data_IF_568341555691
#
_entry.id   IF_568341555691
#
_cell.length_a   1.000
_cell.length_b   1.000
_cell.length_c   1.000
_cell.angle_alpha   90.00
_cell.angle_beta   90.00
_cell.angle_gamma   90.00
#
_symmetry.space_group_name_H-M   'P 1'
#
loop_
_entity.id
_entity.type
_entity.pdbx_description
1 polymer ?
#
# COMPACT_ATOMS: atom_id res chain seq x y z
N UNK A 1 -4.05 -10.41 -0.63
CA UNK A 1 -2.60 -9.24 0.22
C UNK A 1 -2.61 -9.92 1.55
N UNK A 2 -3.42 -10.29 2.59
CA UNK A 2 -3.59 -10.36 4.32
C UNK A 2 -2.62 -11.33 4.65
N UNK A 3 -2.44 -12.31 3.66
CA UNK A 3 -1.68 -13.83 3.94
C UNK A 3 -0.15 -13.21 3.72
N UNK A 4 -0.12 -13.27 2.31
CA UNK A 4 0.71 -12.97 1.56
C UNK A 4 0.61 -12.72 0.00
N UNK A 5 1.52 -11.17 -0.20
CA UNK A 5 1.22 -10.85 -1.36
C UNK A 5 2.23 -11.59 -2.32
N UNK A 6 3.19 -12.31 -2.07
CA UNK A 6 4.09 -13.01 -3.09
C UNK A 6 3.34 -13.77 -3.47
N UNK A 7 2.23 -14.68 -2.61
CA UNK A 7 1.23 -16.00 -3.39
C UNK A 7 0.32 -16.09 -4.85
N UNK A 8 -0.01 -14.62 -4.89
CA UNK A 8 -0.77 -14.17 -5.87
C UNK A 8 -2.02 -14.76 -5.86
N UNK A 9 -2.37 -15.26 -5.08
CA UNK A 9 -3.68 -15.74 -4.76
C UNK A 9 -4.84 -15.07 -4.45
N UNK A 10 -6.36 -14.62 -4.95
CA UNK A 10 -7.22 -13.92 -4.83
C UNK A 10 -7.98 -15.07 -5.45
N UNK A 11 -9.65 -14.87 -5.05
CA UNK A 11 -10.49 -15.28 -5.39
C UNK A 11 -11.92 -13.42 -5.41
N UNK A 12 -12.79 -14.12 -6.43
CA UNK A 12 -13.67 -13.39 -6.37
C UNK A 12 -15.45 -14.39 -6.34
N UNK A 13 -16.59 -14.26 -5.87
CA UNK A 13 -17.67 -14.45 -6.11
C UNK A 13 -18.49 -13.52 -7.10
N UNK A 14 -18.55 -14.08 -8.26
CA UNK A 14 -18.79 -13.21 -9.44
C UNK A 14 -20.61 -13.52 -9.50
N UNK A 15 -21.48 -13.78 -8.99
CA UNK A 15 -22.81 -14.14 -8.24
C UNK A 15 -22.92 -14.09 -10.36
N UNK A 16 -24.41 -13.24 -10.48
CA UNK A 16 -24.76 -13.74 -11.89
C UNK A 16 -23.81 -13.87 -13.09
N UNK A 17 -22.71 -13.48 -12.82
CA UNK A 17 -22.11 -12.78 -13.64
C UNK A 17 -21.04 -13.85 -14.09
N UNK A 18 -21.07 -15.30 -13.04
CA UNK A 18 -20.37 -16.57 -13.32
C UNK A 18 -19.49 -16.21 -14.61
N UNK A 19 -20.72 -17.07 -15.37
CA UNK A 19 -19.62 -17.78 -16.93
C UNK A 19 -19.31 -16.47 -17.37
N UNK A 20 -19.92 -15.33 -17.42
CA UNK A 20 -18.49 -14.47 -18.11
C UNK A 20 -17.11 -14.47 -17.72
N UNK A 21 -17.21 -13.83 -16.00
CA UNK A 21 -15.73 -14.22 -15.06
C UNK A 21 -14.97 -15.08 -15.92
N UNK A 22 -15.73 -16.63 -16.01
CA UNK A 22 -14.83 -17.94 -15.80
C UNK A 22 -14.19 -17.89 -17.67
N UNK A 23 -15.43 -17.44 -18.79
CA UNK A 23 -14.85 -17.35 -20.07
C UNK A 23 -13.63 -16.52 -19.76
N UNK A 24 -13.73 -15.16 -19.53
CA UNK A 24 -12.64 -14.22 -19.23
C UNK A 24 -11.60 -14.95 -18.67
N UNK A 25 -11.55 -14.87 -17.93
CA UNK A 25 -10.09 -15.83 -16.63
C UNK A 25 -9.23 -17.24 -17.69
N UNK A 26 -10.54 -17.60 -18.40
CA UNK A 26 -9.86 -18.58 -18.94
C UNK A 26 -8.72 -17.57 -20.39
N UNK A 27 -9.83 -16.98 -20.82
CA UNK A 27 -9.27 -16.58 -22.13
C UNK A 27 -7.97 -15.93 -21.90
N UNK A 28 -7.45 -14.94 -20.51
CA UNK A 28 -6.56 -14.08 -20.23
C UNK A 28 -5.63 -14.68 -19.21
N UNK A 29 -6.19 -15.86 -18.66
CA UNK A 29 -4.66 -16.27 -17.13
C UNK A 29 -4.81 -17.48 -17.61
N UNK A 30 -5.82 -18.40 -18.51
CA UNK A 30 -5.58 -19.91 -18.45
C UNK A 30 -5.95 -20.58 -16.56
N UNK A 31 -4.88 -21.15 -16.33
CA UNK A 31 -4.62 -21.74 -14.98
C UNK A 31 -3.81 -21.07 -13.94
N UNK A 32 -4.27 -20.67 -13.01
CA UNK A 32 -3.34 -20.01 -11.62
C UNK A 32 -2.79 -21.10 -10.76
N UNK A 33 -1.67 -20.98 -10.93
CA UNK A 33 -0.65 -21.20 -9.97
C UNK A 33 -1.60 -22.56 -8.60
N UNK A 34 -1.11 -23.91 -8.60
CA UNK A 34 -2.03 -24.77 -7.77
C UNK A 34 -1.49 -24.72 -6.40
N UNK A 35 -0.07 -24.90 -6.60
CA UNK A 35 0.41 -24.96 -5.33
C UNK A 35 0.53 -23.69 -3.82
N UNK A 36 0.24 -22.50 -4.31
CA UNK A 36 0.22 -20.96 -3.73
C UNK A 36 -1.10 -21.22 -3.14
N UNK A 37 -2.37 -22.33 -3.78
CA UNK A 37 -3.34 -21.88 -3.13
C UNK A 37 -3.63 -23.46 -2.38
N UNK A 38 -3.09 -24.44 -2.55
CA UNK A 38 -3.22 -25.10 -1.64
C UNK A 38 -2.75 -25.12 -0.35
N UNK A 39 -1.33 -24.10 -0.23
CA UNK A 39 -0.66 -23.33 0.92
C UNK A 39 -1.59 -22.61 1.91
N UNK A 40 -2.52 -21.77 1.03
CA UNK A 40 -3.43 -20.69 1.58
C UNK A 40 -4.57 -21.53 2.18
N UNK A 41 -5.44 -22.44 1.54
CA UNK A 41 -6.21 -23.15 2.09
C UNK A 41 -5.52 -24.43 3.15
N UNK A 42 -4.45 -25.08 3.18
CA UNK A 42 -4.13 -25.45 4.48
C UNK A 42 -3.90 -24.40 5.73
N UNK A 43 -3.13 -23.46 5.28
CA UNK A 43 -3.31 -22.02 6.85
C UNK A 43 -4.60 -22.21 6.81
N UNK A 44 -5.71 -21.99 6.38
CA UNK A 44 -7.26 -21.99 6.14
C UNK A 44 -7.59 -22.59 7.18
N UNK A 45 -7.52 -23.74 6.74
CA UNK A 45 -8.00 -25.36 7.54
C UNK A 45 -7.37 -25.41 9.19
N UNK A 46 -6.30 -25.30 9.16
CA UNK A 46 -5.61 -24.97 10.70
C UNK A 46 -5.66 -24.03 11.92
N UNK A 47 -6.58 -23.28 11.10
CA UNK A 47 -7.08 -21.85 12.25
C UNK A 47 -5.81 -20.89 12.31
N UNK A 48 -4.81 -21.08 11.80
CA UNK A 48 -3.87 -19.74 11.72
C UNK A 48 -4.03 -18.37 11.49
N UNK A 49 -4.79 -18.28 10.41
CA UNK A 49 -5.00 -17.09 9.98
C UNK A 49 -6.04 -16.29 10.80
N UNK A 50 -6.73 -16.84 11.68
CA UNK A 50 -7.25 -15.86 12.74
C UNK A 50 -6.16 -15.41 13.59
N UNK A 51 -5.63 -16.32 14.10
CA UNK A 51 -4.23 -15.43 15.11
C UNK A 51 -3.51 -14.94 13.85
N UNK A 52 -3.31 -15.07 12.96
CA UNK A 52 -2.57 -13.88 11.47
C UNK A 52 -2.78 -13.03 11.95
N UNK A 53 -4.47 -12.69 11.39
CA UNK A 53 -5.33 -11.76 11.36
C UNK A 53 -4.86 -10.68 12.57
N UNK A 54 -5.32 -11.01 13.74
CA UNK A 54 -4.82 -10.08 14.88
C UNK A 54 -3.30 -9.52 15.40
N UNK A 55 -2.25 -10.66 14.61
CA UNK A 55 -1.27 -10.25 14.80
C UNK A 55 -0.88 -9.05 13.87
N UNK A 56 -1.49 -9.35 12.60
CA UNK A 56 -1.11 -7.93 11.67
C UNK A 56 -1.67 -6.96 11.86
N UNK A 57 -2.80 -7.33 12.31
CA UNK A 57 -3.95 -5.96 12.58
C UNK A 57 -3.41 -4.64 13.69
N UNK A 58 -2.89 -5.36 14.61
CA UNK A 58 -2.11 -4.99 15.51
C UNK A 58 -0.74 -4.22 15.47
N UNK A 59 -0.05 -4.55 14.32
CA UNK A 59 1.26 -4.70 13.62
C UNK A 59 0.80 -3.60 13.06
N UNK A 60 -0.09 -3.06 11.81
CA UNK A 60 -0.15 -2.26 11.08
C UNK A 60 -0.91 -1.09 12.39
N UNK A 61 -2.14 -1.12 12.81
CA UNK A 61 -2.27 0.15 13.68
C UNK A 61 -0.92 0.61 14.60
N UNK A 62 -0.12 0.07 14.71
CA UNK A 62 1.22 0.77 15.72
C UNK A 62 1.71 1.48 14.04
N UNK A 63 2.05 0.40 13.21
CA UNK A 63 2.98 1.19 12.15
C UNK A 63 2.52 2.47 11.60
N UNK A 64 1.12 2.40 11.72
CA UNK A 64 -0.17 3.93 10.78
C UNK A 64 0.21 4.85 11.49
N UNK A 65 -0.34 4.45 13.18
CA UNK A 65 0.54 5.84 14.02
C UNK A 65 1.79 6.57 13.69
N UNK A 66 3.50 5.71 13.88
CA UNK A 66 4.44 6.30 13.75
C UNK A 66 4.69 6.32 12.96
N UNK A 67 3.94 6.17 11.42
CA UNK A 67 4.17 6.70 10.03
C UNK A 67 3.20 7.81 10.15
N UNK A 68 2.88 8.16 10.62
CA UNK A 68 1.62 9.39 10.79
C UNK A 68 1.87 10.56 11.36
N UNK A 69 2.62 9.99 12.95
CA UNK A 69 3.49 10.93 13.64
C UNK A 69 4.38 11.45 13.11
N UNK A 70 5.50 10.37 12.23
CA UNK A 70 6.54 10.94 11.58
C UNK A 70 6.29 12.04 10.39
N UNK A 71 5.45 11.72 9.69
CA UNK A 71 4.79 12.85 8.58
C UNK A 71 4.06 14.02 9.05
N UNK A 72 3.64 14.18 10.22
CA UNK A 72 3.33 15.36 11.22
C UNK A 72 4.77 16.37 11.58
N UNK A 73 5.69 15.87 11.72
CA UNK A 73 7.32 16.08 12.33
C UNK A 73 7.49 16.40 11.23
N UNK A 74 7.99 15.83 9.96
CA UNK A 74 8.83 15.98 9.29
C UNK A 74 7.76 16.60 7.74
N UNK A 75 7.07 16.65 7.68
CA UNK A 75 6.79 17.13 5.95
C UNK A 75 6.12 18.44 6.03
N UNK A 76 5.67 19.11 5.01
CA UNK A 76 5.75 20.90 4.96
C UNK A 76 4.82 20.67 5.83
N UNK A 77 4.30 22.10 6.00
CA UNK A 77 3.06 22.62 6.80
C UNK A 77 2.25 22.48 5.38
N UNK A 78 0.89 22.44 5.65
CA UNK A 78 -0.31 22.04 4.64
C UNK A 78 -0.68 20.71 4.58
N UNK A 79 0.97 19.77 4.92
CA UNK A 79 0.33 18.24 4.35
C UNK A 79 -0.84 17.76 5.49
N UNK A 80 -1.46 17.42 4.25
CA UNK A 80 -2.60 16.20 5.33
C UNK A 80 -3.01 15.18 5.25
N UNK A 81 -3.53 14.14 6.25
CA UNK A 81 -3.54 12.61 6.22
C UNK A 81 -4.94 11.93 5.99
N UNK A 82 -5.17 11.07 5.36
CA UNK A 82 -6.26 10.18 5.74
C UNK A 82 -6.07 9.76 6.94
N UNK A 83 -7.22 9.54 7.75
CA UNK A 83 -7.20 8.27 9.13
C UNK A 83 -8.18 7.24 8.57
N UNK A 84 -7.35 6.11 7.79
CA UNK A 84 -7.89 4.80 7.39
C UNK A 84 -8.39 4.14 9.00
N UNK A 85 -9.39 3.76 9.16
CA UNK A 85 -10.01 2.19 10.20
C UNK A 85 -9.24 1.17 9.85
N UNK A 86 -8.45 0.97 9.07
CA UNK A 86 -7.61 -0.45 8.85
C UNK A 86 -6.72 -0.24 7.20
N UNK A 87 -6.43 -1.53 6.86
CA UNK A 87 -5.35 -1.27 5.54
C UNK A 87 -3.81 -1.05 6.18
N UNK A 88 -2.92 -1.07 5.13
CA UNK A 88 -1.54 -0.89 5.03
C UNK A 88 -0.96 0.58 4.60
N UNK A 89 -1.91 1.18 4.31
CA UNK A 89 -1.68 2.60 3.25
C UNK A 89 -1.95 3.45 3.71
N UNK A 90 -1.15 4.78 3.70
CA UNK A 90 -1.43 6.22 4.01
C UNK A 90 -1.81 7.24 2.48
N UNK A 91 -2.35 7.88 2.46
CA UNK A 91 -2.80 8.60 1.36
C UNK A 91 -2.73 10.12 2.16
N UNK A 92 -1.48 10.90 1.24
CA UNK A 92 -0.67 11.86 2.03
C UNK A 92 -1.03 12.84 0.76
N UNK A 93 -1.77 14.20 1.42
CA UNK A 93 -1.92 15.45 0.25
C UNK A 93 -0.52 16.48 0.92
N UNK A 94 0.06 16.67 -0.41
CA UNK A 94 1.19 17.34 -0.12
C UNK A 94 0.20 19.11 -0.13
N UNK A 95 1.02 19.79 -0.42
CA UNK A 95 0.61 21.44 -0.48
C UNK A 95 0.40 21.41 -2.12
N UNK A 96 -0.17 21.85 -2.49
CA UNK A 96 -0.96 21.78 -4.00
C UNK A 96 -0.02 22.32 -5.01
N UNK A 97 1.06 23.12 -4.44
CA UNK A 97 2.68 23.13 -5.54
C UNK A 97 3.17 21.95 -5.59
N UNK A 98 3.50 20.95 -4.58
CA UNK A 98 4.22 20.00 -5.13
C UNK A 98 3.93 18.85 -6.25
N UNK A 99 4.43 18.73 -7.30
CA UNK A 99 4.46 17.77 -7.79
C UNK A 99 4.99 16.55 -7.38
N UNK A 100 3.91 15.34 -7.02
CA UNK A 100 4.51 14.40 -6.72
C UNK A 100 5.10 13.29 -7.72
N UNK A 101 5.57 13.35 -8.50
CA UNK A 101 6.26 13.19 -10.03
C UNK A 101 7.43 13.15 -9.84
N UNK A 102 7.49 14.43 -9.71
CA UNK A 102 8.98 14.91 -9.29
C UNK A 102 9.88 14.64 -8.08
N UNK A 103 8.71 14.77 -6.98
CA UNK A 103 9.30 14.49 -5.37
C UNK A 103 9.56 12.82 -5.69
N UNK A 104 8.75 11.26 -6.65
CA UNK A 104 8.85 10.37 -6.97
C UNK A 104 10.63 10.53 -7.52
N UNK A 105 10.63 11.03 -8.30
CA UNK A 105 12.20 11.40 -9.11
C UNK A 105 13.23 11.08 -7.77
N UNK A 106 13.01 12.14 -7.24
CA UNK A 106 13.98 12.90 -5.86
C UNK A 106 14.41 11.90 -5.70
N UNK A 107 13.13 11.33 -4.34
CA UNK A 107 13.12 10.06 -3.54
C UNK A 107 13.71 8.74 -4.02
N UNK A 108 13.53 8.55 -5.15
CA UNK A 108 13.99 6.99 -5.63
C UNK A 108 15.30 7.13 -6.52
N UNK A 109 15.85 8.38 -6.15
CA UNK A 109 17.61 9.08 -6.56
C UNK A 109 17.91 8.70 -5.52
N UNK A 110 17.52 8.56 -4.31
CA UNK A 110 17.62 8.65 -2.83
C UNK A 110 17.85 6.77 -2.23
N UNK A 111 17.07 6.07 -3.30
CA UNK A 111 16.52 4.69 -2.69
C UNK A 111 15.36 5.04 -2.02
N UNK A 112 14.56 5.37 -1.95
CA UNK A 112 12.95 6.31 -1.88
C UNK A 112 12.07 5.58 -2.78
N UNK A 113 11.61 4.50 -2.68
CA UNK A 113 10.31 4.22 -3.32
C UNK A 113 8.97 4.96 -2.71
N UNK A 114 8.02 5.58 -3.46
CA UNK A 114 6.71 5.89 -2.97
C UNK A 114 5.60 5.93 -4.56
N UNK A 115 4.74 5.60 -4.11
CA UNK A 115 3.50 5.77 -4.83
C UNK A 115 2.64 6.83 -5.49
N UNK A 116 3.52 8.19 -6.10
CA UNK A 116 2.65 9.41 -6.90
C UNK A 116 1.49 9.20 -7.21
N UNK A 117 0.34 9.98 -6.89
CA UNK A 117 -0.93 10.13 -7.04
C UNK A 117 -1.97 9.90 -8.30
N UNK A 118 -0.78 9.88 -9.66
CA UNK A 118 -1.51 10.35 -10.65
C UNK A 118 -1.37 8.77 -11.03
N UNK A 119 -0.59 7.94 -10.94
CA UNK A 119 -1.05 6.83 -11.07
C UNK A 119 -2.34 5.93 -10.47
N UNK A 120 -3.19 6.87 -9.66
CA UNK A 120 -4.52 6.70 -8.92
C UNK A 120 -5.45 6.68 -10.09
N UNK A 121 -5.17 7.29 -10.85
CA UNK A 121 -5.99 8.09 -12.12
C UNK A 121 -6.09 8.28 -13.50
N UNK A 122 -6.86 7.59 -14.26
CA UNK A 122 -7.11 7.71 -15.47
C UNK A 122 -6.69 8.90 -16.59
N UNK A 123 -7.18 9.99 -15.89
CA UNK A 123 -7.15 11.73 -15.94
C UNK A 123 -5.99 12.38 -15.64
N UNK A 124 -4.81 11.57 -14.50
CA UNK A 124 -3.73 12.24 -14.25
C UNK A 124 -3.95 13.03 -12.87
N UNK A 125 -4.80 12.93 -12.29
CA UNK A 125 -5.40 13.57 -11.13
C UNK A 125 -4.26 13.24 -9.50
N UNK A 126 -4.90 14.23 -8.64
CA UNK A 126 -4.00 13.93 -7.49
C UNK A 126 -2.25 14.17 -7.76
N UNK A 127 -2.52 15.38 -8.27
CA UNK A 127 -0.74 15.52 -8.66
C UNK A 127 0.01 16.06 -7.43
N UNK A 128 -0.61 16.31 -6.67
CA UNK A 128 0.05 16.95 -5.01
C UNK A 128 -0.22 15.35 -4.40
N UNK A 129 -0.44 14.14 -4.61
CA UNK A 129 -0.36 13.50 -3.37
C UNK A 129 0.46 12.12 -3.51
N UNK A 130 0.54 11.71 -2.81
CA UNK A 130 1.29 10.33 -2.35
C UNK A 130 0.62 9.27 -1.73
N UNK A 131 0.65 8.10 -2.26
CA UNK A 131 0.52 6.79 -1.41
C UNK A 131 2.21 6.50 -0.53
N UNK A 132 1.64 6.49 0.34
CA UNK A 132 3.00 5.57 1.68
C UNK A 132 2.15 4.16 2.31
N UNK A 133 3.07 3.55 2.03
CA UNK A 133 3.03 1.97 2.78
C UNK A 133 3.71 1.75 3.98
N UNK A 134 2.04 0.95 4.81
CA UNK A 134 2.94 0.70 6.81
C UNK A 134 3.07 -0.70 6.65
N UNK A 135 3.55 -1.19 5.59
CA UNK A 135 3.66 -3.07 6.13
C UNK A 135 5.05 -3.18 6.12
N UNK A 136 5.72 -2.16 6.28
CA UNK A 136 6.73 -2.43 7.03
C UNK A 136 7.68 -2.26 8.76
N UNK A 137 8.27 -2.96 9.15
CA UNK A 137 8.32 -2.70 10.78
C UNK A 137 8.94 -1.00 10.43
N UNK A 138 8.55 -0.66 11.83
CA UNK A 138 8.99 0.67 11.92
C UNK A 138 10.42 0.41 12.47
N UNK A 139 11.63 0.71 12.10
CA UNK A 139 12.89 0.99 11.89
C UNK A 139 13.58 2.28 11.61
N UNK A 140 14.45 2.67 12.71
CA UNK A 140 15.51 4.17 12.67
C UNK A 140 15.60 4.48 10.73
N UNK A 141 16.18 3.15 10.18
CA UNK A 141 16.36 3.35 8.80
C UNK A 141 15.15 3.99 8.28
N UNK A 142 13.59 3.28 8.47
CA UNK A 142 12.70 3.74 7.56
C UNK A 142 12.08 5.27 8.52
N UNK A 143 12.20 5.42 9.61
CA UNK A 143 11.98 6.85 9.65
C UNK A 143 13.31 7.89 9.37
N UNK A 144 14.49 7.43 9.00
CA UNK A 144 15.07 8.64 8.39
C UNK A 144 14.76 8.62 6.86
N UNK A 145 14.44 7.83 6.14
CA UNK A 145 13.77 7.54 4.87
C UNK A 145 12.46 8.86 4.92
N UNK A 146 11.66 8.82 6.18
CA UNK A 146 10.60 9.33 5.98
C UNK A 146 10.71 10.99 6.19
N UNK A 147 11.94 11.28 7.50
CA UNK A 147 12.28 12.55 7.37
C UNK A 147 12.86 13.13 6.16
N UNK A 148 13.92 12.73 5.31
CA UNK A 148 14.15 12.83 4.22
C UNK A 148 13.32 12.84 2.93
N UNK A 149 12.32 12.20 2.99
CA UNK A 149 11.08 12.21 2.23
C UNK A 149 10.64 13.88 2.59
N UNK A 150 10.20 14.18 3.48
CA UNK A 150 9.96 15.23 4.19
C UNK A 150 10.52 16.32 3.50
N UNK A 151 11.76 16.34 3.78
CA UNK A 151 13.03 17.61 3.34
C UNK A 151 12.80 17.61 1.98
N UNK A 152 12.67 16.58 0.93
CA UNK A 152 12.45 16.92 -0.65
C UNK A 152 11.23 17.03 -0.95
N UNK A 153 10.12 17.02 0.00
CA UNK A 153 8.65 17.17 -0.51
C UNK A 153 8.96 18.89 -0.20
N UNK A 154 9.39 19.52 0.85
CA UNK A 154 9.51 20.76 1.20
C UNK A 154 10.44 21.48 -0.17
N UNK A 155 11.25 20.70 -1.04
CA UNK A 155 11.75 21.63 -2.31
C UNK A 155 11.60 21.16 -3.37
N UNK A 156 10.18 20.41 -3.17
CA UNK A 156 9.45 20.50 -4.51
C UNK A 156 7.82 21.14 -4.26
#
# INVERSE_FOLDING_TARGET
>A
KTLSPGYRVGWLAPGRFRARVEHLKYVTTGASPTLPQMAVADFLQNGGYDHHLRRVRRAYARQMQEMSEAIGRHFPEGTRLTRPSGGMCLWVELPARTDSLELYRRALAEGISIAPGPLFSAKQRYRNFVRLSVAHPWTPRLEQAVMRLGQIAAAV
#
